data_IF_535199693516
#
_entry.id   IF_535199693516
#
_cell.length_a   1.000
_cell.length_b   1.000
_cell.length_c   1.000
_cell.angle_alpha   90.00
_cell.angle_beta   90.00
_cell.angle_gamma   90.00
#
_symmetry.space_group_name_H-M   'P 1'
#
loop_
_entity.id
_entity.type
_entity.pdbx_description
1 polymer ?
#
# COMPACT_ATOMS: atom_id res chain seq x y z
N UNK A 1 25.41 31.48 38.39
CA UNK A 1 25.92 30.75 37.31
C UNK A 1 25.83 31.87 36.56
N UNK A 2 27.18 31.40 35.88
CA UNK A 2 27.74 32.90 35.08
C UNK A 2 27.04 33.26 33.91
N UNK A 3 26.15 32.54 33.69
CA UNK A 3 25.75 32.98 32.19
C UNK A 3 24.17 32.58 31.88
N UNK A 4 23.31 32.89 31.59
CA UNK A 4 21.68 32.86 31.84
C UNK A 4 21.01 33.68 31.00
N UNK A 5 19.78 33.65 31.14
CA UNK A 5 18.66 33.84 30.14
C UNK A 5 17.63 34.70 31.46
N UNK A 6 17.06 35.73 31.32
CA UNK A 6 15.91 36.18 31.91
C UNK A 6 14.64 36.54 31.10
N UNK A 7 13.73 36.34 31.41
CA UNK A 7 12.34 37.20 30.74
C UNK A 7 12.00 38.64 31.45
N UNK A 8 12.40 40.03 30.61
CA UNK A 8 12.03 41.24 30.80
C UNK A 8 10.68 41.32 31.80
N UNK A 9 10.59 42.15 32.39
CA UNK A 9 9.48 42.88 32.53
C UNK A 9 8.30 42.80 31.62
N UNK A 10 8.69 43.58 30.15
CA UNK A 10 8.06 43.67 29.29
C UNK A 10 7.34 42.25 28.59
N UNK A 11 8.20 41.32 28.48
CA UNK A 11 8.34 40.08 28.28
C UNK A 11 7.48 39.32 29.16
N UNK A 12 7.06 39.47 30.53
CA UNK A 12 6.35 38.79 31.70
C UNK A 12 4.98 39.34 30.99
N UNK A 13 4.84 41.07 30.87
CA UNK A 13 3.57 41.43 31.07
C UNK A 13 3.11 40.81 29.70
N UNK A 14 3.74 41.06 28.41
CA UNK A 14 3.56 40.09 27.25
C UNK A 14 3.08 38.43 27.31
N UNK A 15 3.17 37.84 28.39
CA UNK A 15 3.33 36.59 28.36
C UNK A 15 1.67 36.63 28.93
N UNK A 16 1.77 37.25 30.02
CA UNK A 16 0.48 37.13 30.74
C UNK A 16 -1.06 37.69 29.88
N UNK A 17 -0.11 38.50 29.08
CA UNK A 17 -1.57 38.78 27.85
C UNK A 17 -2.07 37.79 26.95
N UNK A 18 -0.88 37.28 26.56
CA UNK A 18 -0.65 36.03 25.92
C UNK A 18 -1.86 35.28 26.28
N UNK A 19 -1.68 34.80 27.43
CA UNK A 19 -2.21 33.94 28.45
C UNK A 19 -4.06 34.15 28.78
N UNK A 20 -4.04 35.23 28.90
CA UNK A 20 -5.45 35.88 29.30
C UNK A 20 -6.32 35.93 28.20
N UNK A 21 -6.05 36.70 27.02
CA UNK A 21 -6.49 37.15 25.49
C UNK A 21 -6.14 36.08 24.51
N UNK A 22 -6.75 35.71 23.41
CA UNK A 22 -6.48 34.72 22.63
C UNK A 22 -5.61 35.31 21.35
N UNK A 23 -4.52 35.86 21.92
CA UNK A 23 -3.52 36.70 20.75
C UNK A 23 -2.17 36.05 21.59
N UNK A 24 -1.39 35.07 20.67
CA UNK A 24 -0.07 34.57 20.55
C UNK A 24 0.84 35.09 21.00
N UNK A 25 1.82 35.12 21.62
CA UNK A 25 3.18 35.35 21.25
C UNK A 25 3.94 35.70 20.31
N UNK A 26 4.49 37.02 19.71
CA UNK A 26 5.07 36.90 18.46
C UNK A 26 6.15 37.43 18.44
N UNK A 27 7.18 36.95 18.23
CA UNK A 27 8.57 36.87 18.78
C UNK A 27 9.35 36.78 17.56
N UNK A 28 9.77 37.62 16.90
CA UNK A 28 10.33 38.07 15.17
C UNK A 28 11.73 38.00 15.19
N UNK A 29 12.38 38.57 16.64
CA UNK A 29 14.18 39.12 16.42
C UNK A 29 14.80 38.25 17.28
N UNK A 30 15.99 38.06 16.99
CA UNK A 30 17.23 38.21 18.33
C UNK A 30 18.53 39.13 17.66
N UNK A 31 18.56 39.58 18.49
CA UNK A 31 19.52 40.95 18.57
C UNK A 31 21.05 40.37 19.57
N UNK A 32 21.71 40.28 19.05
CA UNK A 32 23.62 40.66 19.90
C UNK A 32 24.01 41.72 20.53
N UNK A 33 24.67 41.67 21.38
CA UNK A 33 25.08 42.89 21.60
C UNK A 33 26.59 42.80 22.11
N UNK A 34 27.64 43.77 22.37
CA UNK A 34 29.02 43.60 23.15
C UNK A 34 28.93 44.14 24.62
N UNK A 35 28.03 45.02 25.01
CA UNK A 35 28.10 45.74 26.32
C UNK A 35 28.89 46.38 26.20
N UNK A 36 28.77 47.34 25.72
CA UNK A 36 30.46 48.59 25.52
C UNK A 36 31.84 47.74 26.05
N UNK A 37 31.87 46.55 25.76
CA UNK A 37 33.28 45.77 25.76
C UNK A 37 33.08 45.23 27.21
N UNK A 38 32.60 45.57 28.39
CA UNK A 38 32.54 44.88 29.67
C UNK A 38 30.82 44.09 29.88
N UNK A 39 30.71 43.45 31.02
CA UNK A 39 30.11 42.45 31.29
C UNK A 39 28.97 43.74 32.36
N UNK A 40 27.80 43.11 32.29
CA UNK A 40 26.94 43.53 33.33
C UNK A 40 25.74 42.59 33.51
N UNK A 41 25.13 42.23 35.05
CA UNK A 41 24.02 41.50 34.78
C UNK A 41 22.67 42.13 34.54
N UNK A 42 22.30 41.43 33.84
CA UNK A 42 20.78 41.34 33.15
C UNK A 42 19.92 41.54 34.71
N UNK A 43 18.94 42.62 34.50
CA UNK A 43 17.75 41.76 35.88
C UNK A 43 16.34 41.91 35.61
N UNK A 44 16.55 42.36 34.26
CA UNK A 44 15.17 41.82 33.42
C UNK A 44 14.28 43.53 33.57
N UNK A 45 14.57 44.55 33.87
CA UNK A 45 14.23 45.68 34.02
C UNK A 45 14.49 46.53 32.71
N UNK A 46 15.64 45.70 31.75
CA UNK A 46 16.36 45.96 30.52
C UNK A 46 14.68 46.30 29.37
N UNK A 47 14.62 47.57 29.02
CA UNK A 47 14.05 47.79 28.02
C UNK A 47 15.02 47.37 26.46
N UNK A 48 16.23 47.40 26.41
CA UNK A 48 17.08 47.30 25.23
C UNK A 48 18.63 46.86 25.56
N UNK A 49 19.19 46.33 24.39
CA UNK A 49 20.62 45.79 24.82
C UNK A 49 21.34 46.60 25.44
N UNK A 50 22.77 47.25 26.06
CA UNK A 50 23.22 48.08 26.53
C UNK A 50 23.82 48.56 24.94
N UNK A 51 24.51 47.47 24.46
CA UNK A 51 25.19 48.14 22.76
C UNK A 51 25.40 47.37 21.93
N UNK A 52 23.86 47.37 21.36
CA UNK A 52 23.45 46.09 19.91
C UNK A 52 24.20 46.57 19.03
N UNK A 53 24.89 45.25 18.61
CA UNK A 53 25.56 45.01 17.24
C UNK A 53 25.27 44.53 16.09
N UNK A 54 24.72 44.05 16.26
CA UNK A 54 23.73 43.20 15.31
C UNK A 54 22.25 42.44 15.50
N UNK A 55 21.13 42.75 15.03
CA UNK A 55 19.89 41.80 14.57
C UNK A 55 19.71 41.31 13.49
N UNK A 56 18.46 40.35 13.68
CA UNK A 56 18.45 38.48 12.26
C UNK A 56 16.97 38.47 13.15
N UNK A 57 16.13 37.90 12.26
CA UNK A 57 15.23 37.12 12.03
C UNK A 57 15.23 35.79 12.96
N UNK A 58 14.38 35.21 13.66
CA UNK A 58 14.22 34.42 14.59
C UNK A 58 14.43 32.83 12.88
N UNK A 59 15.13 32.19 13.41
CA UNK A 59 15.25 30.42 12.64
C UNK A 59 14.05 29.88 13.34
N UNK A 60 13.95 29.97 14.62
CA UNK A 60 12.79 28.51 15.56
C UNK A 60 12.86 29.29 16.76
N UNK A 61 11.13 28.80 16.84
CA UNK A 61 10.65 29.33 17.97
C UNK A 61 9.67 28.05 18.09
N UNK A 62 10.10 27.34 19.74
CA UNK A 62 9.03 25.86 19.60
C UNK A 62 9.56 25.67 21.14
N UNK A 63 7.83 25.34 22.10
CA UNK A 63 7.91 24.76 23.09
C UNK A 63 8.27 23.57 23.37
N UNK A 64 9.39 22.94 23.98
CA UNK A 64 9.85 21.49 24.32
C UNK A 64 9.11 20.70 24.66
N UNK A 65 8.94 19.57 23.90
CA UNK A 65 8.29 18.91 23.62
C UNK A 65 8.14 17.89 25.06
N UNK A 66 9.44 17.66 25.70
CA UNK A 66 10.15 17.01 27.02
C UNK A 66 9.37 17.87 27.94
N UNK A 67 9.71 19.32 28.11
CA UNK A 67 9.43 20.31 29.26
C UNK A 67 8.14 21.21 28.49
N UNK A 68 7.09 20.96 28.53
CA UNK A 68 6.22 21.73 28.13
C UNK A 68 5.96 23.32 28.39
N UNK A 69 7.17 23.68 29.59
CA UNK A 69 6.93 24.85 30.29
C UNK A 69 8.52 25.63 29.55
N UNK A 70 9.22 25.31 28.60
CA UNK A 70 9.97 25.49 28.23
C UNK A 70 10.08 25.89 27.01
N UNK A 71 10.93 27.14 26.40
CA UNK A 71 10.59 28.07 25.22
C UNK A 71 11.88 27.91 24.25
N UNK A 72 12.14 27.14 23.46
CA UNK A 72 13.50 27.25 22.87
C UNK A 72 13.47 28.17 21.56
N UNK A 73 14.14 29.15 21.68
CA UNK A 73 14.38 30.33 20.70
C UNK A 73 15.80 30.13 20.11
N UNK A 74 15.98 30.40 18.65
CA UNK A 74 17.11 30.11 18.25
C UNK A 74 17.32 31.38 16.95
N UNK A 75 18.43 31.76 16.44
CA UNK A 75 18.61 32.89 15.59
C UNK A 75 20.27 31.86 15.25
N UNK A 76 20.24 32.02 13.47
CA UNK A 76 21.41 32.49 12.66
C UNK A 76 22.15 33.23 12.59
N UNK A 77 23.34 33.47 13.21
CA UNK A 77 23.91 34.67 12.92
C UNK A 77 25.02 33.87 11.12
N UNK A 78 25.01 34.37 9.87
CA UNK A 78 25.34 33.95 8.74
C UNK A 78 27.06 34.43 8.86
N UNK A 79 28.29 33.47 7.88
CA UNK A 79 29.35 33.60 8.01
C UNK A 79 29.72 35.17 7.34
N UNK A 80 29.11 35.91 6.46
CA UNK A 80 29.35 37.23 6.16
C UNK A 80 29.42 37.88 7.40
N UNK A 81 28.51 37.94 8.65
CA UNK A 81 28.12 39.35 9.55
C UNK A 81 29.49 38.75 10.52
N UNK A 82 29.49 40.19 11.05
CA UNK A 82 30.98 40.24 11.94
C UNK A 82 31.92 41.71 11.26
N UNK A 83 32.97 41.63 12.09
CA UNK A 83 33.25 41.01 13.26
C UNK A 83 32.63 41.81 14.23
N UNK A 84 32.58 41.01 15.57
CA UNK A 84 32.37 41.75 16.64
C UNK A 84 32.89 40.89 17.57
N UNK A 85 32.63 41.25 18.89
CA UNK A 85 32.09 40.43 20.31
C UNK A 85 30.68 40.37 20.76
N UNK A 86 30.47 39.30 21.27
CA UNK A 86 29.30 39.29 21.52
C UNK A 86 29.38 38.71 23.24
N UNK A 87 28.60 39.32 24.09
CA UNK A 87 28.27 39.56 25.24
C UNK A 87 26.66 39.59 26.00
N UNK A 88 25.63 39.70 24.94
CA UNK A 88 24.57 39.62 25.33
C UNK A 88 23.59 39.64 24.66
N UNK A 89 22.53 38.85 24.36
CA UNK A 89 21.79 38.62 23.70
C UNK A 89 20.24 38.52 23.61
N UNK A 90 19.61 39.52 22.58
CA UNK A 90 17.73 39.97 22.66
C UNK A 90 17.21 39.32 22.24
N UNK A 91 16.11 39.11 22.64
CA UNK A 91 14.74 38.62 22.23
C UNK A 91 13.80 39.08 21.92
N UNK A 92 13.47 39.68 20.59
CA UNK A 92 12.25 40.94 20.50
C UNK A 92 11.30 40.86 20.21
N UNK A 93 9.94 41.26 20.24
CA UNK A 93 8.77 41.01 20.23
C UNK A 93 7.82 41.68 18.15
N UNK A 94 7.58 41.34 17.49
CA UNK A 94 6.18 42.31 16.71
C UNK A 94 6.68 43.73 16.97
N UNK A 95 6.27 44.20 18.32
CA UNK A 95 6.08 45.43 18.49
C UNK A 95 7.65 45.99 18.66
N UNK A 96 8.80 45.39 19.04
CA UNK A 96 10.09 45.66 18.96
C UNK A 96 10.58 45.69 20.38
N UNK A 97 9.53 45.69 21.00
CA UNK A 97 9.90 45.27 22.87
C UNK A 97 10.42 44.48 22.78
N UNK A 98 12.00 44.15 23.76
CA UNK A 98 13.05 43.44 24.42
C UNK A 98 11.92 42.62 25.32
N UNK A 99 11.86 41.10 24.87
CA UNK A 99 10.84 39.82 25.80
C UNK A 99 11.71 39.29 26.69
N UNK A 100 13.21 39.06 26.37
CA UNK A 100 13.82 38.35 27.23
C UNK A 100 15.34 38.88 27.03
N UNK A 101 16.11 38.54 27.65
CA UNK A 101 17.73 39.33 27.76
C UNK A 101 18.65 37.70 28.36
N UNK A 102 19.97 37.91 27.63
CA UNK A 102 20.58 36.82 27.90
C UNK A 102 22.26 37.49 28.67
N UNK A 103 22.94 36.84 29.32
CA UNK A 103 24.14 37.21 29.92
C UNK A 103 25.03 36.09 28.94
N UNK A 104 25.59 36.41 27.46
CA UNK A 104 26.13 35.58 26.81
C UNK A 104 28.00 35.43 26.79
N UNK A 105 28.13 33.92 27.34
CA UNK A 105 29.94 34.13 26.84
C UNK A 105 30.66 34.56 25.78
N UNK A 106 31.79 35.64 26.55
CA UNK A 106 32.19 36.15 25.27
C UNK A 106 33.08 35.52 23.96
N UNK A 107 32.22 36.11 23.52
CA UNK A 107 32.75 35.14 21.69
C UNK A 107 32.96 35.92 20.70
N UNK A 108 33.94 35.61 19.31
CA UNK A 108 34.19 36.52 19.02
C UNK A 108 34.02 35.73 17.68
N UNK A 109 32.94 36.61 16.70
CA UNK A 109 32.54 36.38 15.85
C UNK A 109 33.11 36.97 14.70
N UNK A 110 33.83 36.26 13.82
CA UNK A 110 34.64 36.89 12.74
C UNK A 110 33.52 36.62 11.28
N UNK A 111 33.65 37.42 10.36
CA UNK A 111 33.27 37.19 8.92
C UNK A 111 34.33 37.07 8.30
N UNK A 112 33.58 36.46 6.82
CA UNK A 112 34.53 36.25 5.44
C UNK A 112 35.89 37.14 5.05
N UNK A 113 35.62 38.37 4.90
CA UNK A 113 36.59 39.62 4.77
C UNK A 113 37.87 39.16 5.76
N UNK A 114 37.38 38.75 6.83
CA UNK A 114 38.60 38.93 7.99
C UNK A 114 39.54 37.56 7.61
N UNK A 115 39.41 37.01 6.84
CA UNK A 115 39.95 35.64 6.63
C UNK A 115 39.57 34.09 7.13
N UNK A 116 38.34 34.44 8.04
CA UNK A 116 37.38 33.05 8.61
C UNK A 116 35.93 34.11 8.49
N UNK A 117 35.25 33.20 8.00
CA UNK A 117 33.42 32.84 8.26
C UNK A 117 33.28 31.91 9.25
N UNK A 118 32.12 32.19 10.00
CA UNK A 118 31.64 31.47 11.05
C UNK A 118 30.82 31.61 10.88
N UNK A 119 29.41 30.67 10.82
CA UNK A 119 28.41 30.46 11.11
C UNK A 119 28.03 30.41 12.47
N UNK A 120 27.30 31.24 13.21
CA UNK A 120 27.11 30.90 14.83
C UNK A 120 25.52 30.98 15.09
N UNK A 121 24.69 29.74 15.68
CA UNK A 121 23.46 29.17 16.43
C UNK A 121 23.68 29.94 17.92
N UNK A 122 22.56 30.42 17.81
CA UNK A 122 22.77 30.90 19.32
C UNK A 122 21.66 30.52 19.38
N UNK A 123 20.66 29.50 20.79
CA UNK A 123 19.49 29.18 21.66
C UNK A 123 19.64 30.05 23.07
N UNK A 124 18.29 30.42 22.80
CA UNK A 124 18.34 30.47 24.31
C UNK A 124 17.19 30.10 24.72
N UNK A 125 17.18 29.72 25.77
CA UNK A 125 16.09 28.74 27.06
C UNK A 125 15.46 29.77 27.44
N UNK A 126 13.88 29.58 27.38
CA UNK A 126 13.41 30.31 28.47
C UNK A 126 12.39 29.45 29.23
N UNK A 127 12.46 29.61 30.96
CA UNK A 127 11.35 28.58 31.11
C UNK A 127 10.20 29.28 32.07
N UNK A 128 9.03 28.92 31.74
CA UNK A 128 7.75 29.76 32.65
C UNK A 128 6.89 28.95 33.18
N UNK A 129 6.21 29.41 33.75
CA UNK A 129 5.60 28.78 35.09
C UNK A 129 4.09 27.83 34.58
N UNK A 130 3.59 27.80 33.38
CA UNK A 130 2.96 28.01 32.46
C UNK A 130 3.31 27.88 31.17
N UNK A 131 2.63 27.06 30.49
CA UNK A 131 3.14 26.62 29.04
C UNK A 131 3.03 27.72 28.44
N UNK A 132 3.67 28.35 27.24
CA UNK A 132 3.79 30.01 26.73
C UNK A 132 3.15 29.76 25.31
N UNK A 133 1.94 30.67 24.99
CA UNK A 133 1.10 30.81 24.35
C UNK A 133 1.83 31.43 23.10
N UNK A 134 2.95 30.88 22.72
CA UNK A 134 3.12 31.27 21.10
C UNK A 134 2.82 31.03 19.84
N UNK A 135 3.62 31.52 18.86
CA UNK A 135 3.52 31.69 17.60
C UNK A 135 4.64 31.04 17.04
N UNK A 136 4.80 29.88 16.79
CA UNK A 136 5.46 28.79 16.37
C UNK A 136 6.23 29.28 15.00
N UNK A 137 7.29 29.26 15.02
CA UNK A 137 8.23 30.23 13.52
C UNK A 137 8.98 28.48 13.11
N UNK A 138 9.02 28.27 12.54
CA UNK A 138 10.14 27.17 12.05
C UNK A 138 10.29 27.67 10.84
N UNK A 139 11.48 28.44 10.64
CA UNK A 139 11.97 28.99 9.35
C UNK A 139 12.60 27.92 8.58
N UNK A 140 11.47 27.49 7.28
CA UNK A 140 11.85 26.30 6.05
C UNK A 140 12.81 26.84 5.44
N UNK A 141 13.87 27.49 5.27
CA UNK A 141 14.93 27.97 4.64
C UNK A 141 15.88 26.90 5.26
N UNK A 142 15.75 25.51 4.30
CA UNK A 142 16.90 24.24 4.00
C UNK A 142 18.15 24.87 4.80
N UNK A 143 18.92 25.59 4.12
CA UNK A 143 19.82 26.21 4.72
C UNK A 143 20.58 26.81 6.02
N UNK A 144 19.37 26.65 6.84
CA UNK A 144 19.38 27.55 8.19
C UNK A 144 18.60 26.56 9.16
N UNK A 145 18.29 25.22 9.12
CA UNK A 145 17.53 24.41 9.44
C UNK A 145 18.75 23.67 10.80
N UNK A 146 19.28 23.69 11.50
CA UNK A 146 19.93 22.61 12.63
C UNK A 146 19.19 21.48 12.58
N UNK A 147 17.52 20.97 12.41
CA UNK A 147 17.14 19.65 12.37
C UNK A 147 16.69 18.94 10.63
N UNK A 148 17.02 20.12 9.59
CA UNK A 148 16.94 19.72 8.19
C UNK A 148 17.18 18.03 8.14
N UNK A 149 18.03 17.37 8.57
CA UNK A 149 18.09 16.17 8.58
C UNK A 149 17.31 15.17 9.13
N UNK A 150 16.69 15.48 10.48
CA UNK A 150 15.38 15.03 10.68
C UNK A 150 14.29 15.38 10.89
N UNK A 151 14.04 16.40 10.33
CA UNK A 151 13.03 16.59 9.82
C UNK A 151 12.51 16.38 8.43
N UNK A 152 13.37 16.31 7.70
CA UNK A 152 13.69 15.36 5.99
C UNK A 152 13.32 14.03 6.48
N UNK A 153 14.12 13.45 7.22
CA UNK A 153 14.39 11.93 7.41
C UNK A 153 12.57 11.91 7.64
N UNK A 154 11.86 12.46 9.13
CA UNK A 154 10.90 12.08 9.41
C UNK A 154 9.67 12.12 8.12
N UNK A 155 9.63 13.38 7.89
CA UNK A 155 8.64 13.60 6.80
C UNK A 155 8.97 12.49 5.83
N UNK A 156 10.06 12.26 5.47
CA UNK A 156 10.21 10.94 4.76
C UNK A 156 9.24 9.40 4.98
N UNK A 157 9.57 9.55 6.19
CA UNK A 157 9.20 8.20 7.13
C UNK A 157 7.41 8.49 6.94
N UNK A 158 7.36 9.49 7.03
CA UNK A 158 5.74 10.21 7.12
C UNK A 158 4.61 9.89 5.55
N UNK A 159 5.44 10.44 4.75
CA UNK A 159 5.04 10.53 3.54
C UNK A 159 4.87 8.84 2.82
N UNK A 160 5.62 8.28 3.65
CA UNK A 160 6.18 6.42 2.83
C UNK A 160 6.13 5.60 4.12
N UNK A 161 4.73 4.57 4.07
CA UNK A 161 4.66 3.62 3.90
C UNK A 161 4.53 3.09 2.58
N UNK A 162 5.47 2.97 1.77
CA UNK A 162 5.94 2.73 0.32
C UNK A 162 5.09 1.55 -0.42
N UNK A 163 4.49 0.43 0.72
CA UNK A 163 3.91 -0.56 0.90
C UNK A 163 2.54 0.10 0.54
N UNK A 164 1.97 1.10 1.09
CA UNK A 164 0.44 1.59 1.04
C UNK A 164 0.13 2.39 -0.24
N UNK A 165 0.95 3.01 -1.24
CA UNK A 165 0.87 3.78 -2.03
C UNK A 165 1.01 3.48 -3.61
N UNK A 166 -0.09 2.56 -4.33
CA UNK A 166 0.19 2.24 -5.19
C UNK A 166 1.06 3.28 -6.37
N UNK A 167 1.25 4.53 -6.51
CA UNK A 167 1.01 5.12 -7.34
C UNK A 167 3.05 4.75 -7.97
N UNK A 168 3.82 4.33 -6.88
CA UNK A 168 5.25 4.38 -7.11
C UNK A 168 6.10 3.20 -7.21
N UNK A 169 5.00 2.07 -7.49
CA UNK A 169 5.21 0.33 -7.72
C UNK A 169 5.64 0.68 -9.46
N UNK A 170 6.86 0.68 -9.61
CA UNK A 170 7.03 0.54 -11.40
C UNK A 170 6.38 -0.43 -11.81
N UNK A 171 6.52 -1.96 -11.00
CA UNK A 171 5.24 -3.13 -11.44
C UNK A 171 4.33 -2.85 -11.01
N UNK A 172 3.06 -3.02 -11.46
CA UNK A 172 1.80 -2.71 -11.13
C UNK A 172 1.55 -4.19 -10.51
N UNK A 173 2.37 -5.77 -10.75
CA UNK A 173 2.44 -6.66 -10.31
C UNK A 173 2.87 -6.92 -8.76
N UNK A 174 3.53 -6.49 -8.08
CA UNK A 174 3.84 -6.17 -6.71
C UNK A 174 2.66 -5.52 -6.02
N UNK A 175 2.17 -4.09 -7.04
CA UNK A 175 1.07 -3.43 -6.12
C UNK A 175 -0.17 -4.38 -6.16
N UNK A 176 -0.54 -5.17 -7.25
CA UNK A 176 -1.50 -6.20 -6.98
C UNK A 176 -1.02 -7.39 -5.82
N UNK A 177 -0.15 -7.71 -5.59
CA UNK A 177 0.27 -8.52 -4.85
C UNK A 177 0.08 -7.97 -3.45
N UNK A 178 0.81 -6.85 -3.16
CA UNK A 178 0.76 -5.91 -1.82
C UNK A 178 -0.85 -6.10 -1.20
N UNK A 179 -1.92 -5.67 -2.65
CA UNK A 179 -3.43 -5.64 -2.45
C UNK A 179 -4.03 -7.34 -2.47
N UNK A 180 -3.03 -8.26 -2.52
CA UNK A 180 -4.14 -9.55 -2.74
C UNK A 180 -5.24 -10.22 -3.91
N UNK A 181 -4.84 -8.90 -4.81
CA UNK A 181 -5.56 -8.81 -6.18
C UNK A 181 -5.18 -9.36 -7.57
N UNK A 182 -4.00 -10.62 -7.25
CA UNK A 182 -3.73 -10.89 -8.38
C UNK A 182 -4.26 -12.35 -9.11
N UNK A 183 -5.19 -12.15 -9.37
CA UNK A 183 -6.25 -13.05 -10.62
C UNK A 183 -5.78 -14.12 -11.41
N UNK A 184 -4.63 -13.51 -11.77
CA UNK A 184 -4.21 -14.11 -13.41
C UNK A 184 -3.88 -15.42 -13.10
N UNK A 185 -4.21 -16.28 -14.17
CA UNK A 185 -4.93 -17.73 -14.46
C UNK A 185 -6.53 -18.16 -13.77
N UNK A 186 -6.87 -17.08 -13.02
CA UNK A 186 -8.24 -17.17 -12.77
C UNK A 186 -8.93 -17.35 -13.71
N UNK A 187 -10.49 -18.55 -13.65
CA UNK A 187 -11.43 -18.45 -15.29
C UNK A 187 -13.00 -18.28 -14.08
N UNK A 188 -13.58 -16.85 -15.41
CA UNK A 188 -14.50 -16.85 -15.23
C UNK A 188 -15.62 -16.20 -15.86
N UNK A 189 -17.06 -16.59 -15.62
CA UNK A 189 -18.22 -16.14 -16.49
C UNK A 189 -18.21 -15.08 -16.53
N UNK A 190 -18.64 -14.64 -17.96
CA UNK A 190 -18.88 -13.39 -18.71
C UNK A 190 -20.72 -12.97 -19.23
N UNK A 191 -21.33 -12.52 -19.01
CA UNK A 191 -22.53 -11.64 -19.53
C UNK A 191 -22.28 -11.32 -20.86
N UNK A 192 -20.94 -11.09 -21.52
CA UNK A 192 -20.69 -10.13 -22.47
C UNK A 192 -20.81 -11.16 -23.94
N UNK A 193 -20.07 -10.79 -24.89
CA UNK A 193 -19.85 -11.50 -26.13
C UNK A 193 -18.75 -11.41 -26.49
N UNK A 194 -17.55 -9.93 -25.72
CA UNK A 194 -16.30 -9.89 -25.77
C UNK A 194 -15.68 -9.78 -24.61
N UNK A 195 -14.36 -10.29 -24.48
CA UNK A 195 -13.42 -10.36 -23.51
C UNK A 195 -13.40 -8.95 -22.29
N UNK A 196 -14.01 -8.61 -21.34
CA UNK A 196 -13.25 -7.24 -21.01
C UNK A 196 -11.56 -6.62 -20.98
N UNK A 197 -11.51 -5.74 -20.86
CA UNK A 197 -10.20 -5.42 -21.01
C UNK A 197 -9.25 -6.48 -19.86
N UNK A 198 -7.92 -6.66 -20.21
CA UNK A 198 -7.52 -7.70 -19.15
C UNK A 198 -7.92 -9.26 -18.75
N UNK A 199 -8.48 -9.65 -19.84
CA UNK A 199 -8.95 -10.88 -19.74
C UNK A 199 -9.34 -11.41 -21.33
N UNK A 200 -8.99 -13.07 -21.58
CA UNK A 200 -9.02 -12.97 -22.55
C UNK A 200 -10.16 -14.51 -22.45
N UNK A 201 -10.73 -14.94 -24.08
CA UNK A 201 -11.68 -15.69 -24.50
C UNK A 201 -10.73 -17.58 -24.10
N UNK A 202 -11.45 -17.84 -23.27
CA UNK A 202 -10.90 -19.46 -22.67
C UNK A 202 -11.71 -20.17 -24.14
N UNK A 203 -10.60 -19.85 -25.96
CA UNK A 203 -11.03 -20.28 -26.64
C UNK A 203 -10.09 -21.54 -27.43
N UNK A 204 -8.88 -22.02 -26.61
CA UNK A 204 -7.74 -22.89 -26.94
C UNK A 204 -6.90 -22.29 -27.47
N UNK A 205 -6.45 -21.07 -27.84
CA UNK A 205 -6.03 -20.52 -28.84
C UNK A 205 -4.49 -20.29 -28.01
N UNK A 206 -3.73 -20.33 -28.77
CA UNK A 206 -1.91 -20.54 -28.84
C UNK A 206 -1.57 -19.03 -28.25
N UNK A 207 -0.82 -18.84 -27.03
CA UNK A 207 -0.69 -17.00 -27.14
C UNK A 207 0.58 -17.40 -26.96
N UNK A 208 1.53 -16.61 -26.57
CA UNK A 208 3.45 -15.94 -26.47
C UNK A 208 3.74 -16.22 -25.29
N UNK A 209 4.46 -16.99 -25.05
CA UNK A 209 4.92 -17.36 -23.48
C UNK A 209 6.12 -15.66 -23.22
N UNK A 210 6.56 -14.95 -23.35
CA UNK A 210 7.21 -14.01 -23.77
C UNK A 210 6.08 -12.63 -23.59
N UNK A 211 4.93 -12.54 -24.21
CA UNK A 211 4.06 -11.53 -24.31
C UNK A 211 3.18 -11.95 -22.72
N UNK A 212 2.87 -13.27 -22.34
CA UNK A 212 1.73 -13.54 -21.70
C UNK A 212 2.31 -14.14 -20.45
N UNK A 213 3.56 -13.42 -20.07
CA UNK A 213 4.86 -14.59 -19.29
C UNK A 213 4.16 -14.86 -17.64
N UNK A 214 2.91 -13.52 -17.14
CA UNK A 214 2.34 -13.77 -16.05
C UNK A 214 1.17 -14.75 -16.15
N UNK A 215 0.78 -14.94 -17.17
CA UNK A 215 -0.06 -16.11 -17.07
C UNK A 215 0.47 -17.41 -17.48
N UNK A 216 1.59 -17.39 -18.04
CA UNK A 216 1.94 -19.04 -18.52
C UNK A 216 2.94 -18.80 -17.44
N UNK A 217 3.39 -18.08 -15.98
CA UNK A 217 4.07 -18.72 -15.16
C UNK A 217 2.88 -19.19 -13.67
N UNK A 218 1.16 -19.04 -13.86
CA UNK A 218 0.55 -19.70 -13.29
C UNK A 218 0.30 -21.06 -14.22
N UNK A 219 -0.52 -21.10 -15.24
CA UNK A 219 -1.03 -22.39 -16.05
C UNK A 219 -0.09 -22.78 -16.81
N UNK A 220 1.31 -22.77 -17.02
CA UNK A 220 1.88 -23.27 -17.74
C UNK A 220 1.64 -24.06 -19.27
N UNK A 221 1.77 -25.12 -19.22
CA UNK A 221 1.24 -25.93 -20.54
C UNK A 221 -0.06 -26.50 -20.03
N UNK A 222 -0.60 -26.62 -18.83
CA UNK A 222 -1.70 -28.05 -18.49
C UNK A 222 -3.11 -27.96 -19.87
N UNK A 223 -3.01 -27.06 -20.67
CA UNK A 223 -3.91 -26.76 -21.55
C UNK A 223 -3.38 -26.60 -22.91
N UNK A 224 -2.19 -27.47 -23.28
CA UNK A 224 -1.18 -27.39 -24.47
C UNK A 224 -0.17 -26.52 -24.30
N UNK A 225 1.05 -27.61 -25.40
CA UNK A 225 2.29 -27.15 -25.29
C UNK A 225 2.52 -25.87 -26.28
N UNK A 226 1.41 -25.58 -26.85
CA UNK A 226 1.97 -24.73 -28.25
C UNK A 226 2.33 -25.45 -28.96
N UNK A 227 3.52 -24.01 -29.55
CA UNK A 227 4.65 -25.17 -30.27
C UNK A 227 5.49 -25.47 -29.25
N UNK A 228 5.66 -26.03 -28.16
CA UNK A 228 6.71 -26.50 -27.35
C UNK A 228 7.95 -25.72 -26.74
N UNK A 229 7.81 -24.09 -27.62
CA UNK A 229 8.92 -23.58 -26.97
C UNK A 229 8.59 -21.94 -27.07
N UNK A 230 8.02 -21.64 -27.06
CA UNK A 230 8.09 -20.01 -27.24
C UNK A 230 6.57 -20.05 -27.17
N UNK A 231 5.29 -20.62 -27.11
CA UNK A 231 4.00 -20.43 -27.12
C UNK A 231 3.60 -21.58 -26.01
N UNK A 232 1.99 -21.13 -25.74
CA UNK A 232 1.54 -22.43 -24.82
C UNK A 232 0.14 -22.20 -24.68
N UNK A 233 -1.19 -23.06 -24.92
CA UNK A 233 -2.56 -22.99 -24.93
C UNK A 233 -3.10 -22.72 -23.86
N UNK A 234 -5.07 -21.68 -24.22
CA UNK A 234 -5.67 -21.31 -22.83
C UNK A 234 -5.97 -23.02 -23.21
N UNK A 235 -7.18 -22.62 -21.96
CA UNK A 235 -8.26 -23.52 -21.69
C UNK A 235 -9.19 -23.54 -22.63
N UNK A 236 -9.90 -24.48 -23.84
CA UNK A 236 -11.11 -24.49 -24.34
C UNK A 236 -12.47 -24.78 -23.69
N UNK A 237 -12.80 -23.70 -23.40
CA UNK A 237 -14.26 -24.19 -22.46
C UNK A 237 -15.47 -23.93 -22.98
N UNK A 238 -15.28 -23.52 -24.46
CA UNK A 238 -16.52 -23.57 -25.40
C UNK A 238 -17.97 -24.83 -25.67
N UNK A 239 -18.49 -24.45 -24.98
CA UNK A 239 -19.57 -25.56 -24.86
C UNK A 239 -19.91 -26.98 -23.73
N UNK A 240 -18.54 -26.34 -22.77
CA UNK A 240 -17.87 -27.29 -21.67
C UNK A 240 -18.74 -27.54 -20.53
N UNK A 241 -19.00 -28.22 -19.55
CA UNK A 241 -19.27 -28.42 -18.50
C UNK A 241 -18.04 -28.48 -17.20
N UNK A 242 -17.89 -27.61 -16.93
CA UNK A 242 -16.73 -27.67 -16.13
C UNK A 242 -17.23 -28.64 -14.56
N UNK A 243 -16.32 -29.24 -14.39
CA UNK A 243 -16.05 -30.00 -12.93
C UNK A 243 -15.25 -29.57 -11.71
N UNK A 244 -15.12 -29.54 -10.49
CA UNK A 244 -13.59 -29.97 -9.56
C UNK A 244 -13.19 -30.66 -9.86
N UNK A 245 -11.70 -30.10 -9.52
CA UNK A 245 -10.42 -31.14 -9.88
C UNK A 245 -10.57 -31.87 -8.80
N UNK A 246 -10.54 -33.43 -8.75
CA UNK A 246 -10.40 -33.87 -7.64
C UNK A 246 -9.43 -33.85 -6.09
N UNK A 247 -8.35 -33.46 -6.39
CA UNK A 247 -7.04 -32.85 -5.72
C UNK A 247 -6.81 -33.65 -4.90
N UNK A 248 -7.10 -35.03 -4.57
CA UNK A 248 -6.54 -35.98 -3.75
C UNK A 248 -8.02 -36.42 -2.83
N UNK A 249 -9.28 -36.20 -3.19
CA UNK A 249 -10.41 -36.49 -2.46
C UNK A 249 -11.01 -38.45 -3.03
N UNK A 250 -10.17 -38.29 -4.06
CA UNK A 250 -10.40 -40.56 -4.23
C UNK A 250 -11.66 -40.54 -5.13
N UNK A 251 -12.28 -39.30 -5.62
CA UNK A 251 -13.17 -39.29 -6.29
C UNK A 251 -13.37 -39.56 -7.80
N UNK A 252 -12.91 -38.66 -8.16
CA UNK A 252 -12.17 -39.03 -9.82
C UNK A 252 -10.74 -38.65 -10.21
N UNK A 253 -9.80 -39.71 -9.60
CA UNK A 253 -8.65 -39.65 -9.29
C UNK A 253 -7.94 -40.15 -10.70
N UNK A 254 -8.65 -40.48 -11.73
CA UNK A 254 -7.87 -40.59 -13.45
C UNK A 254 -7.80 -39.64 -14.11
N UNK A 255 -8.41 -38.27 -13.28
CA UNK A 255 -8.99 -37.11 -14.34
C UNK A 255 -8.05 -35.80 -13.80
N UNK A 256 -6.57 -35.64 -14.61
CA UNK A 256 -5.69 -34.17 -14.30
C UNK A 256 -6.56 -33.22 -14.39
N UNK A 257 -6.06 -32.40 -13.95
CA UNK A 257 -6.60 -30.71 -14.63
C UNK A 257 -5.98 -30.49 -16.13
N UNK A 258 -7.42 -30.24 -16.75
CA UNK A 258 -7.40 -30.35 -18.09
C UNK A 258 -7.90 -30.91 -19.27
N UNK A 259 -7.93 -31.94 -18.30
CA UNK A 259 -8.44 -33.35 -19.01
C UNK A 259 -10.16 -32.88 -19.66
N UNK A 260 -10.28 -33.60 -20.58
CA UNK A 260 -11.54 -34.05 -21.05
C UNK A 260 -12.32 -35.20 -20.82
N UNK A 261 -13.66 -34.95 -20.73
CA UNK A 261 -14.81 -36.21 -20.24
C UNK A 261 -16.18 -36.41 -21.51
N UNK A 262 -15.85 -37.11 -22.33
CA UNK A 262 -16.90 -37.30 -23.44
C UNK A 262 -17.94 -37.69 -22.46
N UNK A 263 -19.57 -37.47 -22.90
CA UNK A 263 -20.68 -37.63 -21.79
C UNK A 263 -20.77 -39.50 -21.45
N UNK A 264 -20.70 -39.54 -20.24
CA UNK A 264 -21.37 -40.91 -20.32
C UNK A 264 -22.41 -41.15 -19.12
N UNK A 265 -23.02 -42.56 -19.51
CA UNK A 265 -23.90 -42.98 -18.24
C UNK A 265 -23.96 -44.40 -17.39
N UNK A 266 -23.28 -44.55 -16.46
CA UNK A 266 -22.61 -45.17 -15.69
C UNK A 266 -23.23 -47.00 -15.55
N UNK A 267 -24.28 -46.34 -15.23
CA UNK A 267 -25.39 -47.36 -14.69
C UNK A 267 -27.25 -47.46 -15.01
N UNK A 268 -27.98 -48.35 -15.49
CA UNK A 268 -29.36 -48.03 -14.78
C UNK A 268 -29.68 -49.64 -14.64
N UNK A 269 -30.56 -49.77 -13.43
CA UNK A 269 -30.81 -51.35 -12.49
C UNK A 269 -32.01 -50.89 -12.60
N UNK A 270 -32.47 -52.09 -13.52
CA UNK A 270 -34.51 -52.46 -13.44
C UNK A 270 -34.33 -54.09 -12.58
N UNK A 271 -35.64 -53.88 -11.50
CA UNK A 271 -35.45 -54.80 -10.56
C UNK A 271 -37.14 -55.39 -11.01
N UNK A 272 -37.14 -56.61 -10.66
CA UNK A 272 -38.56 -57.18 -11.06
C UNK A 272 -39.20 -58.06 -9.95
N UNK A 273 -39.81 -57.95 -8.99
CA UNK A 273 -40.22 -58.60 -7.90
C UNK A 273 -41.37 -59.46 -8.81
N UNK A 274 -40.34 -60.55 -8.81
CA UNK A 274 -41.80 -61.74 -8.73
C UNK A 274 -43.05 -62.21 -7.78
N UNK A 275 -43.88 -61.98 -8.21
CA UNK A 275 -44.88 -62.96 -7.60
C UNK A 275 -44.92 -64.29 -7.20
N UNK A 276 -45.80 -64.85 -6.45
CA UNK A 276 -44.94 -66.45 -6.12
C UNK A 276 -45.67 -67.39 -7.28
N UNK A 277 -45.88 -67.31 -8.25
CA UNK A 277 -46.15 -67.84 -10.09
C UNK A 277 -45.04 -67.86 -10.51
N UNK A 278 -44.40 -68.44 -10.53
CA UNK A 278 -43.38 -69.10 -11.58
C UNK A 278 -44.06 -69.25 -12.65
N UNK A 279 -43.45 -68.52 -14.12
CA UNK A 279 -43.05 -69.03 -15.42
C UNK A 279 -43.39 -68.07 -16.44
N UNK A 280 -42.06 -67.38 -16.43
CA UNK A 280 -41.79 -67.10 -18.32
C UNK A 280 -40.76 -67.55 -18.60
N UNK A 281 -40.61 -68.44 -20.14
CA UNK A 281 -40.04 -68.92 -21.02
C UNK A 281 -39.32 -67.62 -21.25
N UNK A 282 -38.09 -67.39 -21.23
CA UNK A 282 -37.33 -66.37 -22.12
C UNK A 282 -36.99 -66.96 -23.24
N UNK A 283 -36.86 -66.53 -24.16
CA UNK A 283 -36.26 -67.13 -25.40
C UNK A 283 -35.34 -66.06 -25.38
N UNK A 284 -33.90 -66.28 -25.73
CA UNK A 284 -32.92 -65.80 -25.91
C UNK A 284 -32.93 -64.72 -26.97
N UNK A 285 -32.97 -63.44 -27.03
CA UNK A 285 -32.98 -62.57 -28.04
C UNK A 285 -31.47 -61.71 -28.80
N UNK A 286 -30.63 -62.16 -29.49
CA UNK A 286 -29.80 -61.52 -29.62
C UNK A 286 -29.77 -60.33 -30.24
N UNK A 287 -29.29 -59.11 -29.23
CA UNK A 287 -28.83 -57.60 -29.74
C UNK A 287 -27.55 -57.93 -30.44
N UNK A 288 -27.44 -57.43 -31.91
CA UNK A 288 -26.28 -57.11 -32.15
C UNK A 288 -25.56 -55.98 -32.31
N UNK A 289 -24.57 -55.77 -31.27
CA UNK A 289 -23.98 -54.86 -31.25
C UNK A 289 -22.94 -54.73 -32.56
N UNK A 290 -23.47 -53.15 -33.58
CA UNK A 290 -22.99 -53.36 -34.98
C UNK A 290 -21.40 -53.48 -34.39
N UNK A 291 -20.29 -53.53 -34.43
CA UNK A 291 -18.80 -53.15 -34.09
C UNK A 291 -18.07 -53.87 -35.39
N UNK A 292 -17.66 -53.88 -36.08
CA UNK A 292 -16.82 -54.01 -37.42
C UNK A 292 -16.41 -55.06 -37.28
N UNK A 293 -16.52 -56.00 -35.61
CA UNK A 293 -15.60 -56.86 -35.79
C UNK A 293 -16.78 -58.28 -35.33
N UNK A 294 -16.29 -59.48 -35.88
CA UNK A 294 -17.32 -60.69 -36.16
C UNK A 294 -17.31 -61.24 -34.81
N UNK A 295 -16.63 -61.27 -33.78
CA UNK A 295 -16.49 -62.36 -33.17
C UNK A 295 -16.34 -62.17 -31.49
N UNK A 296 -16.88 -61.03 -31.25
CA UNK A 296 -17.13 -60.72 -30.18
C UNK A 296 -18.61 -60.12 -29.27
N UNK A 297 -19.06 -61.43 -29.14
CA UNK A 297 -20.62 -60.90 -28.35
C UNK A 297 -20.15 -60.77 -26.64
N UNK A 298 -19.70 -60.06 -25.99
CA UNK A 298 -19.95 -59.83 -24.73
C UNK A 298 -21.09 -59.49 -24.12
N UNK A 299 -22.00 -60.16 -23.51
CA UNK A 299 -23.41 -59.63 -23.58
C UNK A 299 -23.51 -58.68 -22.02
N UNK A 300 -24.72 -58.05 -22.48
CA UNK A 300 -25.18 -57.03 -21.27
C UNK A 300 -26.56 -56.63 -21.75
N UNK A 301 -27.31 -57.27 -20.31
CA UNK A 301 -28.79 -56.72 -20.71
C UNK A 301 -29.98 -58.07 -21.70
N UNK A 302 -30.46 -58.42 -20.72
CA UNK A 302 -31.96 -59.21 -21.43
C UNK A 302 -32.65 -59.89 -20.31
N UNK A 303 -33.61 -59.23 -19.70
CA UNK A 303 -35.38 -59.96 -19.43
C UNK A 303 -35.99 -59.44 -19.39
N UNK A 304 -37.11 -59.84 -20.24
CA UNK A 304 -38.51 -59.16 -21.14
C UNK A 304 -39.43 -59.37 -20.12
N UNK A 305 -40.33 -57.77 -20.32
CA UNK A 305 -41.40 -57.72 -19.92
C UNK A 305 -42.33 -57.71 -20.83
N UNK A 306 -43.39 -58.58 -21.57
CA UNK A 306 -44.24 -58.41 -22.55
C UNK A 306 -45.74 -57.57 -22.12
N UNK A 307 -46.24 -56.67 -22.27
CA UNK A 307 -47.71 -56.59 -22.62
C UNK A 307 -48.18 -56.61 -24.13
N UNK A 308 -49.39 -57.00 -24.22
CA UNK A 308 -49.89 -57.13 -25.56
C UNK A 308 -49.65 -55.94 -26.57
N UNK A 309 -49.47 -56.01 -27.41
CA UNK A 309 -48.94 -54.78 -28.31
C UNK A 309 -48.06 -53.54 -28.12
N UNK A 310 -47.28 -53.43 -27.17
CA UNK A 310 -46.17 -52.77 -26.56
C UNK A 310 -44.92 -52.79 -26.89
N UNK A 311 -44.45 -52.13 -27.87
CA UNK A 311 -42.98 -52.01 -28.06
C UNK A 311 -42.25 -51.11 -27.17
N UNK A 312 -41.19 -51.59 -26.50
CA UNK A 312 -40.49 -50.42 -25.44
C UNK A 312 -39.60 -50.15 -25.94
N UNK A 313 -39.17 -49.08 -26.68
CA UNK A 313 -37.89 -48.46 -27.66
C UNK A 313 -37.28 -47.88 -26.78
N UNK A 314 -35.99 -48.28 -26.03
CA UNK A 314 -35.16 -46.96 -26.21
C UNK A 314 -34.42 -46.57 -27.02
N UNK A 315 -34.79 -45.47 -27.76
CA UNK A 315 -33.97 -44.44 -28.68
C UNK A 315 -33.21 -43.84 -28.07
N UNK A 316 -31.73 -43.91 -27.95
CA UNK A 316 -30.67 -43.01 -27.72
C UNK A 316 -29.70 -42.75 -28.83
N UNK A 317 -29.83 -41.58 -28.95
CA UNK A 317 -29.03 -40.87 -29.80
C UNK A 317 -27.78 -40.20 -28.92
N UNK A 318 -26.11 -40.10 -29.78
CA UNK A 318 -25.56 -40.19 -29.02
C UNK A 318 -25.20 -38.70 -28.34
N UNK A 319 -25.92 -37.53 -28.25
CA UNK A 319 -26.07 -36.42 -28.10
C UNK A 319 -26.34 -35.80 -27.11
N UNK A 320 -27.38 -36.04 -26.37
CA UNK A 320 -27.83 -35.12 -25.15
C UNK A 320 -28.16 -36.17 -24.18
N UNK A 321 -27.29 -35.99 -23.63
CA UNK A 321 -27.56 -35.88 -21.49
C UNK A 321 -26.95 -34.38 -21.46
N UNK A 322 -27.19 -33.20 -20.84
CA UNK A 322 -26.89 -32.58 -20.99
C UNK A 322 -28.13 -31.81 -19.45
N UNK A 323 -27.38 -31.61 -18.06
CA UNK A 323 -27.94 -30.39 -17.14
C UNK A 323 -28.78 -29.56 -17.82
N UNK A 324 -29.44 -28.67 -17.41
CA UNK A 324 -29.99 -27.55 -17.69
C UNK A 324 -29.12 -26.42 -17.27
N UNK A 325 -28.52 -25.73 -18.78
CA UNK A 325 -27.66 -24.89 -18.23
C UNK A 325 -28.07 -23.58 -18.47
N UNK A 326 -26.94 -22.17 -18.40
CA UNK A 326 -27.12 -21.57 -19.28
C UNK A 326 -25.69 -20.94 -19.60
N UNK A 327 -25.23 -20.34 -20.86
CA UNK A 327 -23.82 -20.01 -21.51
C UNK A 327 -23.51 -18.75 -21.39
N UNK A 328 -22.66 -18.68 -20.56
CA UNK A 328 -21.51 -16.94 -20.55
C UNK A 328 -20.21 -17.54 -21.26
N UNK A 329 -19.76 -16.45 -21.64
CA UNK A 329 -18.71 -16.25 -22.28
C UNK A 329 -17.30 -16.49 -21.04
N UNK A 330 -16.66 -17.55 -21.22
CA UNK A 330 -15.11 -17.96 -19.92
C UNK A 330 -14.31 -17.43 -20.06
N UNK A 331 -13.64 -16.76 -19.68
CA UNK A 331 -12.24 -15.76 -19.65
C UNK A 331 -11.53 -15.74 -18.56
N UNK A 332 -10.11 -15.92 -18.90
CA UNK A 332 -8.87 -16.19 -17.97
C UNK A 332 -8.25 -14.69 -18.03
N UNK A 333 -7.98 -14.06 -16.86
CA UNK A 333 -7.43 -13.39 -15.99
C UNK A 333 -5.29 -13.42 -16.64
N UNK A 334 -4.95 -12.14 -17.71
CA UNK A 334 -3.89 -12.44 -17.93
C UNK A 334 -2.74 -11.49 -17.49
#
# INVERSE_FOLDING_TARGET
MNYYSIITNSGLINHANAAVGSANLNLTELAVGDSNGSYYNPNGTENSLVNEVYRTNLTHVVVDENNPNQLIIEAVLSETVGPFYIREVGVFDSNGNLFAIGKFPETFKPNLPSGSGKRLYIRMILGFAESPNVNLIINNDIALDPNFGTDVNNALAERLIKTNNLSDLTNIRNARNNLELDLVGAVLPFATLTPPSGWIHCNGAELSRSLYSNLFSVIGVNFGSGNGTTTFNLPDLRGEFIRGLDSGRGVDVSRPLGSSQSHEWKSFHMWNNYGPSNSYSHTPVYMQKYTSDPGNVLSLFGGHWSAPSGRMGLYWDNSEIRPRNIALLMCIKY
#
